data_IF_255731013293
#
_entry.id   IF_255731013293
#
_cell.length_a   1.000
_cell.length_b   1.000
_cell.length_c   1.000
_cell.angle_alpha   90.00
_cell.angle_beta   90.00
_cell.angle_gamma   90.00
#
_symmetry.space_group_name_H-M   'P 1'
#
loop_
_entity.id
_entity.type
_entity.pdbx_description
1 polymer ?
#
# COMPACT_ATOMS: atom_id res chain seq x y z
N UNK A 1 22.77 22.49 -54.75
CA UNK A 1 21.71 21.81 -54.15
C UNK A 1 20.61 22.37 -53.80
N UNK A 2 19.26 22.38 -54.78
CA UNK A 2 18.21 23.53 -53.86
C UNK A 2 17.20 22.55 -52.88
N UNK A 3 16.98 23.54 -51.39
CA UNK A 3 16.71 22.56 -50.88
C UNK A 3 15.47 21.61 -50.21
N UNK A 4 14.19 21.69 -51.49
CA UNK A 4 13.86 20.56 -52.29
C UNK A 4 14.51 19.21 -52.55
N UNK A 5 15.90 19.29 -53.29
CA UNK A 5 16.19 17.93 -53.43
C UNK A 5 17.11 17.60 -52.63
N UNK A 6 17.12 17.87 -51.99
CA UNK A 6 17.93 17.50 -50.93
C UNK A 6 17.39 16.45 -49.69
N UNK A 7 15.29 17.22 -49.59
CA UNK A 7 14.36 16.67 -49.08
C UNK A 7 13.64 15.58 -49.96
N UNK A 8 13.72 15.38 -50.95
CA UNK A 8 13.25 14.21 -51.69
C UNK A 8 14.39 13.14 -52.25
N UNK A 9 15.70 13.62 -52.13
CA UNK A 9 16.97 12.52 -51.49
C UNK A 9 16.61 11.61 -50.39
N UNK A 10 16.67 12.84 -49.20
CA UNK A 10 16.37 11.77 -48.17
C UNK A 10 15.25 11.01 -47.86
N UNK A 11 13.92 11.51 -48.54
CA UNK A 11 13.19 10.64 -48.47
C UNK A 11 13.33 9.27 -49.34
N UNK A 12 13.68 9.09 -50.43
CA UNK A 12 13.76 7.62 -51.26
C UNK A 12 14.64 6.80 -50.24
N UNK A 13 15.95 7.05 -49.79
CA UNK A 13 16.52 6.60 -48.75
C UNK A 13 15.90 6.25 -47.84
N UNK A 14 15.26 6.88 -47.03
CA UNK A 14 13.98 5.96 -46.16
C UNK A 14 13.59 5.05 -46.76
N UNK A 15 12.49 5.57 -47.43
CA UNK A 15 12.22 4.11 -48.08
C UNK A 15 12.59 2.98 -48.44
N UNK A 16 14.00 3.48 -49.08
CA UNK A 16 14.59 2.01 -49.56
C UNK A 16 15.25 1.07 -48.12
N UNK A 17 15.69 1.81 -46.90
CA UNK A 17 16.78 1.44 -45.99
C UNK A 17 15.15 0.92 -45.35
N UNK A 18 13.69 1.36 -45.43
CA UNK A 18 12.85 0.86 -45.09
C UNK A 18 12.23 -0.50 -45.91
N UNK A 19 12.19 -0.76 -47.15
CA UNK A 19 11.79 -1.98 -48.20
C UNK A 19 13.35 -3.31 -47.73
N UNK A 20 14.20 -2.69 -46.84
CA UNK A 20 15.38 -3.47 -46.98
C UNK A 20 14.85 -4.30 -45.78
N UNK A 21 14.94 -3.62 -44.66
CA UNK A 21 14.78 -3.63 -43.12
C UNK A 21 13.27 -4.59 -42.67
N UNK A 22 12.05 -4.13 -44.14
CA UNK A 22 10.83 -4.87 -44.01
C UNK A 22 10.38 -6.07 -44.05
N UNK A 23 11.54 -6.44 -45.22
CA UNK A 23 11.75 -7.51 -45.84
C UNK A 23 12.57 -8.70 -44.39
N UNK A 24 13.54 -7.96 -44.01
CA UNK A 24 14.27 -8.90 -42.70
C UNK A 24 12.69 -9.07 -41.91
N UNK A 25 12.22 -8.23 -41.41
CA UNK A 25 11.36 -8.49 -40.29
C UNK A 25 9.54 -8.78 -40.05
N UNK A 26 9.16 -9.11 -41.34
CA UNK A 26 8.32 -9.29 -41.82
C UNK A 26 7.57 -10.54 -41.45
N UNK A 27 8.37 -11.32 -41.30
CA UNK A 27 8.46 -13.07 -41.30
C UNK A 27 8.27 -13.04 -39.41
N UNK A 28 9.38 -12.68 -38.73
CA UNK A 28 9.12 -12.46 -37.12
C UNK A 28 8.34 -11.82 -36.50
N UNK A 29 8.32 -10.61 -37.18
CA UNK A 29 6.98 -9.58 -36.76
C UNK A 29 5.99 -9.14 -37.88
N UNK A 30 4.47 -9.86 -37.86
CA UNK A 30 4.08 -9.93 -39.00
C UNK A 30 2.90 -8.72 -38.77
N UNK A 31 2.97 -8.45 -37.42
CA UNK A 31 2.28 -6.63 -37.04
C UNK A 31 2.98 -5.76 -37.58
N UNK A 32 3.90 -5.78 -37.50
CA UNK A 32 5.06 -4.37 -38.05
C UNK A 32 4.61 -4.37 -39.39
N UNK A 33 4.25 -2.73 -39.81
CA UNK A 33 3.74 -2.41 -41.26
C UNK A 33 5.03 -1.46 -41.52
N UNK A 34 4.86 -1.72 -43.23
CA UNK A 34 5.76 -0.99 -43.55
C UNK A 34 6.17 0.39 -43.48
N UNK A 35 4.37 1.09 -43.27
CA UNK A 35 4.49 2.75 -42.69
C UNK A 35 5.14 2.80 -41.13
N UNK A 36 4.61 1.61 -40.63
CA UNK A 36 5.21 1.72 -39.22
C UNK A 36 6.62 1.92 -39.13
N UNK A 37 7.48 1.19 -39.89
CA UNK A 37 8.79 0.57 -40.03
C UNK A 37 9.47 1.90 -40.61
N UNK A 38 8.92 2.90 -41.52
CA UNK A 38 9.24 4.09 -42.20
C UNK A 38 9.24 5.13 -41.10
N UNK A 39 8.19 5.33 -40.82
CA UNK A 39 7.76 6.23 -39.40
C UNK A 39 9.26 6.33 -38.39
N UNK A 40 9.48 5.03 -37.98
CA UNK A 40 10.38 4.48 -36.61
C UNK A 40 11.94 4.83 -37.54
N UNK A 41 12.14 4.64 -38.31
CA UNK A 41 13.11 4.87 -39.35
C UNK A 41 13.50 6.54 -39.47
N UNK A 42 12.83 7.41 -39.89
CA UNK A 42 12.63 8.84 -39.91
C UNK A 42 12.61 9.54 -38.67
N UNK A 43 12.30 8.98 -37.70
CA UNK A 43 12.53 9.72 -36.34
C UNK A 43 14.05 9.23 -35.98
N UNK A 44 15.24 8.54 -36.51
CA UNK A 44 16.60 8.51 -36.39
C UNK A 44 17.46 8.92 -37.68
N UNK A 45 16.24 9.69 -38.66
CA UNK A 45 17.02 10.38 -39.49
C UNK A 45 17.62 12.10 -39.45
N UNK A 46 17.04 12.04 -38.01
CA UNK A 46 17.48 13.50 -37.05
C UNK A 46 18.66 13.55 -36.86
N UNK A 47 19.07 12.80 -36.25
CA UNK A 47 20.81 12.20 -35.61
C UNK A 47 22.08 12.78 -36.85
N UNK A 48 22.63 13.68 -36.35
CA UNK A 48 23.98 14.71 -37.16
C UNK A 48 24.43 13.29 -37.76
N UNK A 49 24.29 12.03 -38.15
CA UNK A 49 25.62 10.56 -38.74
C UNK A 49 25.04 10.64 -40.43
N UNK A 50 26.19 11.36 -40.99
CA UNK A 50 26.17 11.30 -42.97
C UNK A 50 25.78 12.49 -43.49
N UNK A 51 26.57 12.68 -44.25
CA UNK A 51 25.66 13.66 -45.50
C UNK A 51 25.01 12.95 -46.43
N UNK A 52 23.62 13.29 -46.56
CA UNK A 52 22.79 12.18 -47.12
C UNK A 52 22.92 12.54 -48.48
N UNK A 53 23.88 13.14 -49.55
CA UNK A 53 24.50 13.35 -50.83
C UNK A 53 24.56 12.24 -51.73
N UNK A 54 24.72 11.29 -51.47
CA UNK A 54 24.97 9.98 -52.42
C UNK A 54 23.61 8.92 -53.13
N UNK A 55 23.58 8.59 -53.98
CA UNK A 55 22.34 8.03 -54.34
C UNK A 55 22.58 6.56 -53.60
N UNK A 56 23.63 6.01 -53.77
CA UNK A 56 23.89 4.84 -53.29
C UNK A 56 23.53 4.56 -51.58
N UNK A 57 23.32 3.37 -51.05
CA UNK A 57 22.91 3.22 -49.90
C UNK A 57 23.83 1.70 -49.22
N UNK A 58 25.09 2.08 -48.44
CA UNK A 58 25.71 0.86 -47.96
C UNK A 58 25.51 -0.04 -47.06
N UNK A 59 25.60 -0.87 -46.97
CA UNK A 59 25.43 -2.01 -46.30
C UNK A 59 25.76 -1.56 -44.37
N UNK A 60 27.00 -1.08 -44.39
CA UNK A 60 27.22 -0.08 -42.84
C UNK A 60 25.64 0.59 -42.86
N UNK A 61 25.31 1.88 -43.46
CA UNK A 61 24.13 2.35 -42.63
C UNK A 61 23.07 1.32 -42.80
N UNK A 62 22.75 0.43 -43.57
CA UNK A 62 21.97 -0.02 -43.04
C UNK A 62 22.17 -0.39 -41.54
N UNK A 63 22.82 -1.15 -41.40
CA UNK A 63 23.48 -1.79 -40.27
C UNK A 63 22.99 -0.77 -38.86
N UNK A 64 23.20 0.29 -39.03
CA UNK A 64 23.29 1.37 -38.31
C UNK A 64 21.67 1.64 -37.79
N UNK A 65 21.15 1.61 -38.56
CA UNK A 65 19.36 1.74 -38.49
C UNK A 65 18.88 0.73 -37.93
N UNK A 66 19.29 -0.39 -38.39
CA UNK A 66 18.63 -1.80 -37.64
C UNK A 66 19.03 -1.67 -36.27
N UNK A 67 20.22 -1.65 -35.83
CA UNK A 67 20.73 -1.40 -34.39
C UNK A 67 19.71 -0.53 -33.70
N UNK A 68 19.47 0.94 -34.50
CA UNK A 68 18.89 1.42 -33.83
C UNK A 68 17.33 1.14 -33.63
N UNK A 69 16.35 1.03 -34.57
CA UNK A 69 14.89 0.28 -34.78
C UNK A 69 14.57 -1.07 -34.32
N UNK A 70 15.58 -2.10 -33.84
CA UNK A 70 15.28 -3.15 -33.90
C UNK A 70 14.96 -3.65 -32.39
N UNK A 71 15.52 -3.05 -31.10
CA UNK A 71 15.18 -2.77 -30.06
C UNK A 71 13.41 -2.48 -29.82
N UNK A 72 13.63 -1.11 -30.91
CA UNK A 72 11.96 -0.64 -30.37
C UNK A 72 10.85 -1.33 -30.78
N UNK A 73 11.26 -2.31 -32.01
CA UNK A 73 10.05 -3.59 -32.52
C UNK A 73 9.87 -4.48 -31.60
N UNK A 74 11.16 -5.03 -31.05
CA UNK A 74 11.23 -6.61 -30.01
C UNK A 74 10.61 -5.61 -28.67
N UNK A 75 10.82 -4.24 -27.71
CA UNK A 75 9.59 -3.79 -26.74
C UNK A 75 8.29 -3.70 -27.30
N UNK A 76 7.99 -3.20 -28.70
CA UNK A 76 6.18 -3.73 -29.15
C UNK A 76 5.91 -4.54 -28.92
N UNK A 77 6.99 -5.77 -29.59
CA UNK A 77 6.26 -7.25 -29.64
C UNK A 77 6.08 -7.58 -28.51
N UNK A 78 6.96 -7.45 -27.20
CA UNK A 78 6.87 -7.82 -26.18
C UNK A 78 5.31 -7.03 -25.14
N UNK A 79 5.22 -6.15 -25.53
CA UNK A 79 4.33 -5.41 -25.04
C UNK A 79 2.74 -5.56 -25.31
N UNK A 80 2.97 -5.90 -27.27
CA UNK A 80 1.53 -6.76 -27.58
C UNK A 80 1.18 -8.07 -27.25
N UNK A 81 2.90 -8.76 -27.12
CA UNK A 81 2.68 -10.28 -26.39
C UNK A 81 1.91 -10.36 -24.97
N UNK A 82 2.13 -9.18 -24.27
CA UNK A 82 1.47 -9.48 -22.43
C UNK A 82 -0.04 -8.81 -23.04
N UNK A 83 -0.32 -7.89 -23.98
CA UNK A 83 -1.93 -7.72 -23.95
C UNK A 83 -2.40 -8.81 -24.75
N UNK A 84 -2.10 -9.71 -25.56
CA UNK A 84 -2.47 -11.06 -25.93
C UNK A 84 -2.81 -11.34 -24.76
N UNK A 85 -2.16 -11.97 -23.98
CA UNK A 85 -2.20 -12.93 -23.10
C UNK A 85 -3.22 -12.50 -22.00
N UNK A 86 -3.17 -11.15 -21.40
CA UNK A 86 -4.44 -10.53 -20.89
C UNK A 86 -5.19 -10.96 -21.37
N UNK A 87 -5.63 -10.72 -22.85
CA UNK A 87 -7.15 -10.78 -23.44
C UNK A 87 -7.50 -12.22 -23.31
N UNK A 88 -6.48 -13.10 -24.03
CA UNK A 88 -6.78 -14.12 -23.46
C UNK A 88 -7.04 -14.89 -22.17
N UNK A 89 -6.82 -14.87 -21.42
CA UNK A 89 -7.05 -14.75 -19.94
C UNK A 89 -8.50 -14.56 -20.05
N UNK A 90 -8.98 -13.08 -20.29
CA UNK A 90 -10.38 -12.76 -19.83
C UNK A 90 -11.37 -13.13 -20.48
N UNK A 91 -10.81 -13.90 -22.08
CA UNK A 91 -11.75 -14.77 -22.89
C UNK A 91 -11.89 -15.79 -22.35
N UNK A 92 -10.84 -16.68 -21.45
CA UNK A 92 -10.78 -17.78 -20.95
C UNK A 92 -11.89 -17.73 -19.59
N UNK A 93 -11.67 -16.29 -18.76
CA UNK A 93 -12.46 -16.40 -17.76
C UNK A 93 -14.06 -16.11 -18.18
N UNK A 94 -14.26 -15.55 -19.32
CA UNK A 94 -15.70 -15.36 -20.30
C UNK A 94 -16.31 -16.99 -20.35
N UNK A 95 -15.29 -17.65 -21.33
CA UNK A 95 -15.87 -19.24 -21.52
C UNK A 95 -15.72 -19.95 -20.49
N UNK A 96 -15.69 -20.04 -19.67
CA UNK A 96 -15.93 -20.76 -18.16
C UNK A 96 -16.96 -20.49 -18.00
N UNK A 97 -17.42 -19.30 -17.56
CA UNK A 97 -18.71 -18.35 -16.73
C UNK A 97 -20.13 -19.00 -18.11
N UNK A 98 -19.53 -19.30 -19.70
CA UNK A 98 -20.68 -19.87 -20.17
C UNK A 98 -21.51 -21.18 -20.32
N UNK A 99 -20.17 -21.83 -19.38
CA UNK A 99 -20.56 -23.62 -19.34
C UNK A 99 -21.32 -23.93 -18.21
N UNK A 100 -21.66 -23.14 -16.98
CA UNK A 100 -22.21 -23.04 -15.87
C UNK A 100 -23.33 -22.02 -15.85
N UNK A 101 -24.80 -22.96 -15.96
CA UNK A 101 -26.00 -22.12 -15.57
C UNK A 101 -25.38 -21.55 -13.94
N UNK A 102 -25.63 -20.29 -14.37
CA UNK A 102 -25.45 -19.22 -12.85
C UNK A 102 -26.37 -19.76 -12.04
N UNK A 103 -26.19 -20.57 -10.94
CA UNK A 103 -26.62 -20.45 -9.22
C UNK A 103 -25.66 -18.93 -9.39
N UNK A 104 -26.18 -18.05 -9.14
CA UNK A 104 -25.59 -16.76 -8.93
C UNK A 104 -24.14 -17.08 -7.91
N UNK A 105 -22.86 -16.86 -8.34
CA UNK A 105 -21.62 -16.74 -7.52
C UNK A 105 -22.20 -15.46 -6.59
N UNK A 106 -22.36 -15.10 -5.73
CA UNK A 106 -22.03 -13.97 -4.74
C UNK A 106 -20.23 -13.79 -5.01
N UNK A 107 -19.76 -12.92 -5.63
CA UNK A 107 -18.34 -12.77 -5.61
C UNK A 107 -18.75 -11.70 -4.01
N UNK A 108 -17.81 -12.26 -3.30
CA UNK A 108 -17.54 -11.35 -2.08
C UNK A 108 -17.05 -10.21 -1.89
N UNK A 109 -17.52 -9.14 -2.20
CA UNK A 109 -16.93 -7.84 -1.64
C UNK A 109 -15.71 -7.61 -0.93
N UNK A 110 -14.81 -7.29 -0.76
CA UNK A 110 -14.05 -7.33 0.50
C UNK A 110 -14.55 -5.51 0.75
N UNK A 111 -14.93 -5.45 2.05
CA UNK A 111 -14.49 -4.01 2.40
C UNK A 111 -13.76 -3.98 3.66
N UNK A 112 -12.89 -2.52 3.69
CA UNK A 112 -12.59 -2.04 4.59
C UNK A 112 -13.54 -1.43 5.58
N UNK A 113 -13.55 -1.52 6.90
CA UNK A 113 -14.22 -1.17 8.17
C UNK A 113 -13.09 -0.23 9.19
N UNK A 114 -13.07 1.05 9.03
CA UNK A 114 -12.29 1.37 10.28
C UNK A 114 -13.02 2.03 11.38
N UNK A 115 -12.50 1.70 12.56
CA UNK A 115 -13.12 2.30 14.24
C UNK A 115 -12.10 2.46 14.72
N UNK A 116 -12.77 3.54 15.21
CA UNK A 116 -11.74 4.27 16.41
C UNK A 116 -12.32 3.74 17.54
N UNK A 117 -10.90 3.79 18.62
CA UNK A 117 -11.38 3.03 19.96
C UNK A 117 -10.67 4.40 20.82
N UNK A 118 -10.95 4.70 21.60
CA UNK A 118 -10.63 5.67 22.88
C UNK A 118 -10.29 4.96 24.23
N UNK A 119 -9.60 5.08 24.81
CA UNK A 119 -9.16 4.19 26.08
C UNK A 119 -8.52 5.12 27.28
N UNK A 120 -9.49 5.43 28.30
CA UNK A 120 -8.99 6.21 29.30
C UNK A 120 -8.66 5.02 30.18
N UNK A 121 -6.97 5.20 31.27
CA UNK A 121 -6.79 3.97 31.92
C UNK A 121 -7.37 4.31 33.25
N UNK A 122 -8.27 5.38 33.59
CA UNK A 122 -8.84 5.57 34.75
C UNK A 122 -10.58 4.40 34.64
N UNK A 123 -10.66 4.16 33.41
CA UNK A 123 -11.63 3.41 33.37
C UNK A 123 -10.98 1.46 33.51
N UNK A 124 -9.82 1.76 33.87
CA UNK A 124 -8.88 -0.06 34.05
C UNK A 124 -9.86 -0.73 35.52
N UNK A 125 -9.69 -2.13 35.57
CA UNK A 125 -9.96 -2.77 36.62
C UNK A 125 -8.29 -2.54 37.34
N UNK A 126 -8.59 -1.40 38.58
CA UNK A 126 -7.82 -0.98 39.64
C UNK A 126 -8.07 -1.96 40.57
N UNK A 127 -8.55 -3.68 40.44
CA UNK A 127 -7.68 -4.56 41.23
C UNK A 127 -6.87 -5.12 40.43
N UNK A 128 -6.43 -5.28 39.43
CA UNK A 128 -5.60 -5.85 39.06
C UNK A 128 -4.44 -4.66 38.27
N UNK A 129 -4.46 -4.32 38.04
CA UNK A 129 -4.05 -2.36 37.15
C UNK A 129 -4.25 -1.48 38.46
N UNK A 130 -3.17 -1.89 39.44
CA UNK A 130 -3.56 -0.14 40.64
C UNK A 130 -3.28 0.97 40.09
N UNK A 131 -2.07 1.17 38.89
CA UNK A 131 -1.30 2.44 38.53
C UNK A 131 -2.39 3.09 36.89
N UNK A 132 -2.05 4.09 36.77
CA UNK A 132 -2.82 4.52 35.33
C UNK A 132 -1.77 4.17 34.01
N UNK A 133 -0.31 3.66 34.60
CA UNK A 133 0.54 2.57 33.67
C UNK A 133 1.24 1.78 34.08
N UNK A 134 1.52 0.66 33.94
CA UNK A 134 0.59 -0.47 32.85
C UNK A 134 -1.46 -0.26 33.29
N UNK A 135 -1.92 -0.38 32.04
CA UNK A 135 -3.15 -1.27 31.76
C UNK A 135 -3.61 -1.86 30.84
N UNK A 136 -4.84 -2.39 30.98
CA UNK A 136 -5.50 -3.64 30.14
C UNK A 136 -6.57 -3.16 30.29
N UNK A 137 -7.01 -3.43 28.92
CA UNK A 137 -9.09 -3.43 28.21
C UNK A 137 -8.75 -4.31 27.94
N UNK A 138 -10.64 -5.84 28.51
CA UNK A 138 -11.06 -6.52 27.33
C UNK A 138 -11.59 -5.92 26.14
N UNK A 139 -11.52 -6.85 25.08
CA UNK A 139 -12.00 -6.21 23.62
C UNK A 139 -13.70 -7.65 23.82
N UNK A 140 -14.66 -6.81 24.26
CA UNK A 140 -15.85 -7.72 24.54
C UNK A 140 -16.83 -8.18 22.75
N UNK A 141 -17.84 -8.82 23.18
CA UNK A 141 -18.69 -9.45 21.84
C UNK A 141 -19.19 -8.03 21.40
N UNK A 142 -19.18 -7.81 19.88
CA UNK A 142 -19.78 -6.92 18.95
C UNK A 142 -21.63 -6.81 19.57
N UNK A 143 -21.92 -7.33 19.62
CA UNK A 143 -23.78 -7.27 19.78
C UNK A 143 -23.75 -7.55 21.80
N UNK A 144 -24.88 -6.58 22.07
CA UNK A 144 -24.99 -6.74 23.30
C UNK A 144 -26.41 -7.56 23.17
N UNK A 145 -25.78 -9.16 23.41
CA UNK A 145 -26.88 -9.79 23.81
C UNK A 145 -27.01 -9.18 25.12
N UNK A 146 -28.91 -8.88 25.44
CA UNK A 146 -29.35 -7.44 26.57
C UNK A 146 -29.53 -8.81 27.76
N UNK A 147 -28.41 -9.19 27.88
CA UNK A 147 -28.12 -10.01 29.16
C UNK A 147 -27.69 -8.45 30.43
N UNK A 148 -28.85 -8.13 31.27
CA UNK A 148 -28.25 -6.88 32.70
C UNK A 148 -27.16 -7.40 33.19
N UNK A 149 -26.50 -8.97 33.17
CA UNK A 149 -25.82 -9.22 34.39
C UNK A 149 -23.96 -9.55 33.51
N UNK A 150 -24.18 -9.30 32.45
CA UNK A 150 -22.86 -8.99 32.09
C UNK A 150 -21.93 -7.82 32.84
N UNK A 151 -21.04 -7.82 33.95
CA UNK A 151 -20.01 -6.29 34.40
C UNK A 151 -19.59 -6.32 32.89
N UNK A 152 -20.10 -5.10 32.11
CA UNK A 152 -19.03 -4.57 30.93
C UNK A 152 -18.05 -3.04 31.59
N UNK A 153 -17.82 -3.48 33.21
CA UNK A 153 -17.26 -2.43 33.14
C UNK A 153 -16.16 -2.54 33.19
N UNK A 154 -14.88 -1.52 33.06
CA UNK A 154 -13.58 -1.45 32.33
C UNK A 154 -13.09 -2.40 30.59
N UNK A 155 -14.16 -2.44 30.28
CA UNK A 155 -14.28 -3.19 28.62
C UNK A 155 -14.54 -2.20 27.55
N UNK A 156 -14.74 -3.01 26.41
CA UNK A 156 -14.20 -1.85 25.07
C UNK A 156 -15.90 -3.28 24.79
N UNK A 157 -16.52 -2.85 24.58
CA UNK A 157 -17.95 -3.41 23.83
C UNK A 157 -17.79 -4.22 22.53
N UNK A 158 -16.71 -4.48 21.71
CA UNK A 158 -16.73 -4.40 20.59
C UNK A 158 -15.52 -5.43 19.89
N UNK A 159 -15.79 -6.12 19.03
CA UNK A 159 -14.88 -7.69 18.98
C UNK A 159 -14.47 -7.13 17.83
N UNK A 160 -12.84 -7.17 17.46
CA UNK A 160 -12.46 -6.90 16.32
C UNK A 160 -11.49 -7.92 15.43
N UNK A 161 -12.19 -8.54 14.47
CA UNK A 161 -11.64 -10.00 14.52
C UNK A 161 -11.34 -9.29 12.68
N UNK A 162 -10.68 -10.59 11.48
CA UNK A 162 -10.00 -9.84 10.32
C UNK A 162 -8.87 -8.46 10.69
N UNK A 163 -8.41 -8.19 11.51
CA UNK A 163 -7.96 -7.13 11.99
C UNK A 163 -6.57 -6.70 10.57
N UNK A 164 -6.86 -5.92 9.86
CA UNK A 164 -5.57 -5.53 8.59
C UNK A 164 -4.79 -4.72 9.28
N UNK A 165 -5.21 -3.79 9.79
CA UNK A 165 -4.34 -2.70 10.57
C UNK A 165 -4.56 -2.10 11.60
N UNK A 166 -3.35 -1.19 12.53
CA UNK A 166 -4.13 -1.01 13.98
C UNK A 166 -3.23 0.47 13.46
N UNK A 167 -3.38 1.36 14.18
CA UNK A 167 -2.62 2.53 13.83
C UNK A 167 -2.45 3.74 15.04
N UNK A 168 -2.25 4.02 16.07
CA UNK A 168 -2.21 5.11 17.06
C UNK A 168 -2.17 5.96 16.21
N UNK A 169 -3.18 6.95 16.95
CA UNK A 169 -3.54 8.57 16.81
C UNK A 169 -3.04 9.24 17.28
N UNK A 170 -3.03 9.16 18.88
CA UNK A 170 -3.08 10.19 19.93
C UNK A 170 -2.66 9.55 21.21
N UNK A 171 -1.61 9.52 22.04
CA UNK A 171 -1.60 9.46 23.43
C UNK A 171 -1.54 10.68 24.49
N UNK A 172 -1.98 10.45 25.04
CA UNK A 172 -2.30 11.70 26.39
C UNK A 172 -1.60 11.01 27.50
N UNK A 173 -0.62 11.28 28.16
CA UNK A 173 0.07 10.94 29.49
C UNK A 173 0.43 12.24 30.22
N UNK A 174 0.28 11.83 31.32
CA UNK A 174 0.60 12.35 32.54
C UNK A 174 2.19 13.36 32.62
N UNK A 175 2.06 14.34 32.51
CA UNK A 175 4.11 15.03 32.15
C UNK A 175 5.15 14.49 33.43
N UNK A 176 5.15 12.83 32.96
CA UNK A 176 6.25 12.61 34.08
C UNK A 176 7.85 13.51 33.93
N UNK A 177 8.29 15.08 33.42
CA UNK A 177 9.22 15.65 33.92
C UNK A 177 8.72 15.82 35.07
N UNK A 178 7.61 16.17 35.70
CA UNK A 178 7.67 17.12 37.07
C UNK A 178 8.09 16.04 38.51
N UNK A 179 7.54 14.39 37.94
CA UNK A 179 7.35 13.25 39.10
C UNK A 179 9.14 12.50 39.22
N UNK A 180 9.62 12.86 37.86
CA UNK A 180 10.83 11.90 37.20
C UNK A 180 11.48 12.87 37.08
N UNK A 181 12.80 13.36 37.90
CA UNK A 181 13.71 14.24 37.56
C UNK A 181 14.58 14.07 36.00
N UNK A 182 13.96 13.10 35.28
CA UNK A 182 14.66 12.39 33.98
C UNK A 182 13.78 12.93 32.90
N UNK A 183 14.40 13.58 31.79
CA UNK A 183 13.62 13.68 30.66
C UNK A 183 14.13 13.02 29.47
N UNK A 184 13.65 12.25 29.12
CA UNK A 184 13.79 11.15 28.22
C UNK A 184 13.77 12.05 26.45
N UNK A 185 14.57 11.44 25.81
CA UNK A 185 14.10 12.37 24.46
C UNK A 185 12.96 11.68 23.62
N UNK A 186 12.88 10.53 23.84
CA UNK A 186 11.64 9.31 23.51
C UNK A 186 11.42 8.71 24.73
N UNK A 187 10.13 7.73 24.34
CA UNK A 187 9.34 6.90 25.05
C UNK A 187 8.90 5.72 24.21
N UNK A 188 9.07 4.97 24.87
CA UNK A 188 8.32 3.68 24.22
C UNK A 188 7.04 2.84 24.36
N UNK A 189 6.18 2.46 23.14
CA UNK A 189 4.94 2.24 23.39
C UNK A 189 5.41 0.90 23.16
N UNK A 190 4.49 -0.19 24.09
CA UNK A 190 4.50 -1.53 23.91
C UNK A 190 2.83 -2.03 23.76
N UNK A 191 2.44 -2.60 23.40
CA UNK A 191 1.32 -2.99 22.99
C UNK A 191 1.67 -4.64 23.19
N UNK A 192 1.12 -5.41 24.25
CA UNK A 192 1.69 -6.95 24.65
C UNK A 192 1.57 -7.84 23.54
N UNK A 193 -0.16 -7.50 23.00
CA UNK A 193 -0.86 -8.66 22.23
C UNK A 193 -0.32 -8.30 20.72
N UNK A 194 0.46 -6.93 20.54
CA UNK A 194 1.34 -6.77 19.21
C UNK A 194 2.52 -7.10 19.26
N UNK A 195 2.98 -7.37 18.42
CA UNK A 195 4.44 -7.80 18.09
C UNK A 195 5.16 -6.01 17.63
N UNK A 196 6.37 -6.06 17.64
CA UNK A 196 7.11 -4.71 17.25
C UNK A 196 6.52 -4.14 15.90
N UNK A 197 6.60 -3.11 15.93
CA UNK A 197 6.21 -2.61 14.50
C UNK A 197 7.83 -1.31 14.05
N UNK A 198 8.89 -1.12 15.17
CA UNK A 198 10.20 -0.91 14.74
C UNK A 198 10.95 -2.14 15.09
N UNK A 199 12.59 -1.77 14.38
CA UNK A 199 13.59 -2.50 14.15
C UNK A 199 14.64 -1.38 14.28
N UNK A 200 14.59 -2.03 15.87
CA UNK A 200 15.49 -0.82 16.74
C UNK A 200 16.93 -1.94 16.91
N UNK A 201 18.05 -1.57 17.70
CA UNK A 201 19.30 -1.90 17.60
C UNK A 201 19.83 -3.01 19.28
N UNK A 202 18.32 -3.11 19.64
CA UNK A 202 18.29 -3.84 21.05
C UNK A 202 16.79 -4.53 21.55
N UNK A 203 16.63 -5.29 22.33
CA UNK A 203 15.63 -6.24 22.30
C UNK A 203 14.92 -5.47 23.09
N UNK A 204 14.81 -4.44 23.78
CA UNK A 204 13.67 -3.44 24.29
C UNK A 204 12.93 -3.01 23.48
N UNK A 205 13.54 -2.21 22.39
CA UNK A 205 13.31 -2.06 20.68
C UNK A 205 12.37 -2.54 20.03
N UNK A 206 12.70 -3.61 19.62
CA UNK A 206 12.13 -5.00 18.87
C UNK A 206 11.36 -5.66 19.57
N UNK A 207 10.50 -5.24 21.01
CA UNK A 207 9.62 -5.71 21.59
C UNK A 207 8.56 -4.43 21.89
N UNK A 208 8.97 -3.28 21.27
CA UNK A 208 7.85 -2.15 21.32
C UNK A 208 6.99 -1.85 20.13
N UNK A 209 5.60 -1.37 19.98
CA UNK A 209 5.03 -0.96 19.10
C UNK A 209 5.24 0.19 18.12
N UNK A 210 5.86 1.00 18.92
CA UNK A 210 6.19 2.02 18.26
C UNK A 210 7.16 3.04 19.82
N UNK A 211 7.76 4.41 19.31
CA UNK A 211 8.18 5.52 19.98
C UNK A 211 7.28 6.58 20.30
N UNK A 212 7.02 7.30 21.49
CA UNK A 212 6.82 8.37 21.39
C UNK A 212 7.73 9.37 21.64
N UNK A 213 7.48 10.78 20.76
CA UNK A 213 8.45 11.91 20.72
C UNK A 213 7.43 13.51 20.24
N UNK A 214 8.18 14.51 20.44
CA UNK A 214 7.85 16.03 20.21
C UNK A 214 6.20 16.37 20.96
N UNK A 215 6.40 15.97 22.08
CA UNK A 215 4.74 16.22 23.08
C UNK A 215 4.43 17.68 23.34
N UNK A 216 3.19 17.80 22.57
CA UNK A 216 3.11 19.32 23.46
C UNK A 216 2.08 18.83 24.77
N UNK A 217 3.26 19.87 25.36
CA UNK A 217 2.87 20.08 26.96
C UNK A 217 1.71 21.40 27.21
N UNK A 218 0.62 20.36 27.58
CA UNK A 218 -0.59 21.26 28.00
C UNK A 218 -1.22 21.16 29.75
N UNK A 219 -1.26 21.52 30.34
CA UNK A 219 -2.13 21.86 31.97
C UNK A 219 -1.58 20.37 32.36
N UNK A 220 -0.09 20.18 32.49
CA UNK A 220 0.38 19.08 33.00
C UNK A 220 0.55 18.02 32.25
N UNK A 221 -0.30 17.50 31.39
CA UNK A 221 0.03 16.25 30.59
C UNK A 221 0.41 16.50 29.07
N UNK A 222 1.04 15.56 28.86
CA UNK A 222 1.98 15.50 27.49
C UNK A 222 0.96 15.15 26.21
N UNK A 223 0.45 15.54 25.08
CA UNK A 223 0.57 15.27 23.88
C UNK A 223 0.87 14.85 23.07
N UNK A 224 1.01 13.39 22.55
CA UNK A 224 1.75 12.75 21.14
C UNK A 224 0.17 12.80 20.33
N UNK A 225 0.20 13.15 19.02
CA UNK A 225 -0.49 13.31 18.26
C UNK A 225 0.52 12.82 16.57
N UNK A 226 -0.27 12.01 15.71
CA UNK A 226 0.56 11.19 14.95
C UNK A 226 -0.67 11.13 13.63
N UNK A 227 -0.20 12.14 12.51
CA UNK A 227 -1.26 12.35 11.34
C UNK A 227 -1.20 11.11 10.49
N UNK A 228 -1.54 10.17 10.61
CA UNK A 228 -1.07 8.92 9.83
C UNK A 228 -2.11 8.86 8.34
N UNK A 229 -2.03 9.05 7.60
CA UNK A 229 -2.76 9.08 6.32
C UNK A 229 -3.01 7.46 6.13
N UNK A 230 -4.72 7.66 6.24
CA UNK A 230 -5.39 6.08 6.12
C UNK A 230 -5.37 5.07 4.80
N UNK A 231 -5.18 6.11 3.69
CA UNK A 231 -5.32 5.96 2.29
C UNK A 231 -3.89 5.44 1.78
N UNK A 232 -3.18 5.17 2.56
CA UNK A 232 -1.50 4.79 2.52
C UNK A 232 -1.72 3.96 3.11
N UNK A 233 -2.41 3.75 4.29
CA UNK A 233 -2.16 2.43 4.71
C UNK A 233 -2.87 0.69 4.00
N UNK A 234 -4.12 1.75 3.42
CA UNK A 234 -5.16 0.79 2.80
C UNK A 234 -4.97 0.71 1.22
N UNK A 235 -4.37 1.80 0.10
CA UNK A 235 -4.00 1.37 -0.84
C UNK A 235 -2.73 1.45 -1.65
N UNK A 236 -1.98 1.85 -0.54
CA UNK A 236 -0.31 1.87 -0.67
C UNK A 236 0.59 0.43 0.32
N UNK A 237 -0.09 -0.05 1.32
CA UNK A 237 0.34 -0.78 2.21
C UNK A 237 1.88 -0.65 3.45
N UNK A 238 1.60 0.79 3.54
CA UNK A 238 2.46 1.13 4.50
C UNK A 238 2.66 1.30 5.79
N UNK A 239 3.47 0.98 6.10
CA UNK A 239 3.57 0.69 7.64
C UNK A 239 4.32 1.99 8.32
N UNK A 240 4.08 2.03 9.71
CA UNK A 240 4.92 3.73 9.82
C UNK A 240 5.16 3.32 11.41
N UNK A 241 6.06 3.87 12.34
CA UNK A 241 6.52 4.11 13.57
C UNK A 241 5.22 4.02 14.15
N UNK A 242 3.81 3.90 13.88
CA UNK A 242 2.54 3.85 14.26
C UNK A 242 1.30 3.43 13.76
N UNK A 243 1.74 2.26 13.01
CA UNK A 243 0.72 1.83 12.17
C UNK A 243 1.20 0.69 11.50
N UNK A 244 0.92 -0.37 12.14
CA UNK A 244 1.26 -2.11 11.76
C UNK A 244 0.39 -2.30 11.02
N UNK A 245 0.50 -2.87 9.88
CA UNK A 245 -0.43 -3.81 9.00
C UNK A 245 0.33 -5.90 9.51
N UNK A 246 -1.43 -6.34 9.09
CA UNK A 246 -1.46 -7.55 9.87
C UNK A 246 -1.34 -8.21 8.49
N UNK A 247 -0.50 -9.50 7.99
CA UNK A 247 -0.27 -10.57 7.71
C UNK A 247 0.53 -11.77 7.84
N UNK A 248 -0.61 -12.86 8.34
CA UNK A 248 -2.17 -12.96 8.40
C UNK A 248 -2.55 -11.94 9.36
N UNK A 249 -3.89 -11.56 9.23
CA UNK A 249 -4.91 -11.07 9.99
C UNK A 249 -4.90 -11.78 11.00
N UNK A 250 -4.93 -10.79 12.17
CA UNK A 250 -5.53 -11.14 13.78
C UNK A 250 -6.35 -10.84 13.91
N UNK A 251 -7.13 -11.19 15.49
CA UNK A 251 -8.22 -11.10 16.21
C UNK A 251 -7.55 -10.68 17.44
N UNK A 252 -8.17 -9.71 17.89
CA UNK A 252 -7.64 -9.20 19.17
C UNK A 252 -8.94 -9.26 20.07
N UNK A 253 -8.58 -10.16 21.20
CA UNK A 253 -9.16 -9.94 22.57
C UNK A 253 -9.48 -8.73 23.90
N UNK A 254 -7.86 -8.09 23.60
CA UNK A 254 -7.66 -7.85 24.77
C UNK A 254 -6.44 -6.90 24.15
N UNK A 255 -6.46 -5.34 24.92
CA UNK A 255 -5.12 -4.76 24.59
C UNK A 255 -4.38 -5.01 25.68
N UNK A 256 -3.28 -4.56 26.02
CA UNK A 256 -2.45 -4.13 27.53
C UNK A 256 -1.37 -3.29 26.55
N UNK A 257 -1.25 -1.99 27.21
CA UNK A 257 -0.71 -0.91 27.06
C UNK A 257 0.32 -1.13 28.47
N UNK A 258 1.89 -0.69 27.65
CA UNK A 258 2.93 -0.31 28.70
C UNK A 258 3.49 1.42 28.05
N UNK A 259 3.64 2.07 28.42
CA UNK A 259 4.82 2.65 28.29
C UNK A 259 6.04 2.86 29.14
N UNK A 260 6.88 2.90 28.36
CA UNK A 260 8.45 2.75 29.09
C UNK A 260 9.45 3.48 28.58
N UNK A 261 10.20 3.72 29.60
CA UNK A 261 11.42 4.64 29.27
C UNK A 261 12.40 3.92 28.24
N UNK A 262 13.34 4.49 27.72
CA UNK A 262 14.35 4.58 26.83
C UNK A 262 15.08 2.92 27.29
N UNK A 263 15.56 2.66 28.60
CA UNK A 263 15.65 1.46 29.17
C UNK A 263 14.75 0.39 29.22
N UNK A 264 13.78 0.41 28.76
CA UNK A 264 12.87 -1.01 29.01
C UNK A 264 12.48 -0.67 30.08
N UNK A 265 12.33 -0.22 30.97
CA UNK A 265 11.52 0.24 32.67
C UNK A 265 10.49 0.95 32.42
N UNK A 266 9.46 0.18 33.01
CA UNK A 266 7.99 0.68 33.04
C UNK A 266 7.57 2.52 33.46
N UNK A 267 7.03 3.44 33.01
CA UNK A 267 6.84 4.47 33.99
C UNK A 267 5.56 4.09 34.98
N UNK A 268 5.80 4.43 35.22
CA UNK A 268 4.48 4.64 36.57
C UNK A 268 3.66 5.68 36.56
N UNK A 269 2.29 5.51 36.66
CA UNK A 269 1.72 6.68 36.74
C UNK A 269 0.59 6.51 37.65
N UNK A 270 0.11 7.44 38.79
CA UNK A 270 -0.35 7.53 40.13
C UNK A 270 -1.72 7.17 39.64
N UNK A 271 -2.72 6.85 40.70
CA UNK A 271 -4.05 6.14 40.17
C UNK A 271 -5.03 7.50 40.07
N UNK A 272 -5.00 8.71 40.49
CA UNK A 272 -5.36 9.69 40.33
C UNK A 272 -5.52 10.50 38.72
N UNK A 273 -4.43 9.98 38.09
CA UNK A 273 -4.00 10.56 36.97
C UNK A 273 -4.60 9.46 35.70
N UNK A 274 -4.36 10.17 34.64
CA UNK A 274 -5.01 9.48 33.02
C UNK A 274 -4.07 9.43 32.52
N UNK A 275 -4.04 7.93 31.51
CA UNK A 275 -3.25 7.88 30.62
C UNK A 275 -4.38 7.19 29.57
N UNK A 276 -4.46 8.35 28.33
CA UNK A 276 -5.23 7.93 26.81
C UNK A 276 -4.46 7.84 26.08
N UNK A 277 -5.10 6.80 25.26
CA UNK A 277 -4.98 6.10 23.93
C UNK A 277 -5.71 6.11 22.84
N UNK A 278 -5.64 6.69 21.81
CA UNK A 278 -6.97 6.62 20.81
C UNK A 278 -5.99 5.76 19.34
N UNK A 279 -6.34 4.67 18.90
CA UNK A 279 -6.63 4.00 17.97
C UNK A 279 -7.47 3.96 17.14
N UNK A 280 -6.90 3.50 16.01
CA UNK A 280 -7.88 3.19 14.66
C UNK A 280 -7.47 1.78 14.18
N UNK A 281 -8.99 1.30 14.50
CA UNK A 281 -8.67 -0.47 13.80
C UNK A 281 -8.99 -0.73 12.42
N UNK A 282 -8.14 -1.01 11.59
CA UNK A 282 -8.74 -1.42 10.23
C UNK A 282 -9.18 -2.69 10.22
N UNK A 283 -11.05 -3.12 10.01
CA UNK A 283 -11.11 -4.99 9.47
C UNK A 283 -11.20 -4.81 7.82
N UNK A 284 -11.08 -6.04 7.95
CA UNK A 284 -11.37 -5.95 6.52
C UNK A 284 -12.98 -7.22 7.14
N UNK A 285 -14.08 -6.76 5.86
CA UNK A 285 -15.54 -7.18 6.28
C UNK A 285 -15.72 -7.85 4.87
N UNK A 286 -15.95 -9.20 4.70
CA UNK A 286 -16.44 -9.69 3.87
C UNK A 286 -17.81 -9.47 3.82
N UNK A 287 -18.54 -8.84 2.58
CA UNK A 287 -19.69 -8.29 2.44
C UNK A 287 -20.68 -9.11 1.08
N UNK A 288 -21.30 -9.65 1.56
CA UNK A 288 -22.07 -10.80 0.35
C UNK A 288 -23.38 -9.34 0.09
N UNK A 289 -22.50 -8.76 -1.00
CA UNK A 289 -23.74 -7.71 -1.93
C UNK A 289 -24.37 -8.78 -3.17
N UNK A 290 -26.12 -8.69 -2.27
CA UNK A 290 -26.64 -9.55 -3.32
C UNK A 290 -26.70 -8.26 -4.85
N UNK A 291 -25.95 -8.23 -5.82
CA UNK A 291 -25.96 -7.88 -6.67
C UNK A 291 -26.59 -8.90 -7.53
N UNK A 292 -27.83 -8.38 -7.23
CA UNK A 292 -29.26 -9.03 -8.42
C UNK A 292 -28.88 -7.85 -9.41
N UNK A 293 -28.20 -8.17 -10.37
CA UNK A 293 -28.51 -7.58 -11.53
C UNK A 293 -29.52 -8.21 -12.40
N UNK A 294 -30.52 -6.94 -12.08
CA UNK A 294 -31.82 -6.99 -12.93
C UNK A 294 -31.60 -6.59 -14.18
N UNK A 295 -31.32 -7.19 -14.91
CA UNK A 295 -31.53 -7.10 -16.61
C UNK A 295 -32.45 -5.90 -16.53
N UNK A 296 -32.94 -4.58 -16.50
CA UNK A 296 -33.98 -4.16 -17.35
C UNK A 296 -33.42 -4.69 -18.62
N UNK A 297 -35.13 -5.53 -19.04
CA UNK A 297 -35.01 -5.86 -20.71
C UNK A 297 -35.85 -4.92 -20.94
N UNK A 298 -35.90 -5.08 -22.69
CA UNK A 298 -36.47 -4.10 -23.73
C UNK A 298 -35.74 -2.72 -24.53
#
# INVERSE_FOLDING_TARGET
MDSKELVTNAMKKIDLITQILYQKYIEEYPWLTFKDLNLMISKFCKDPIDEFNSTEIDVSTVRVFHNKVYPLIEKIHQVKAIRNLNLENELAKQKQNEESEPIGEMIPTLSYKSYNVLIDSKDRNKSYWPNANPFQFQLGPSSISGDPNIDISNSIERRFSEIHALTIKRIIIPDYTVEYSEVYPYLLLKINELDSNINGTNNVMNNCFGYLTMPTSINGYLYFNYEENVDAVTNYIQESHMTKLFSPRIELSKITVNILNPSGEVITFLDDKSVVIELQIICLKKELENTLLTKRGA
#
